data_IF_634669379980
#
_entry.id   IF_634669379980
#
_cell.length_a   1.000
_cell.length_b   1.000
_cell.length_c   1.000
_cell.angle_alpha   90.00
_cell.angle_beta   90.00
_cell.angle_gamma   90.00
#
_symmetry.space_group_name_H-M   'P 1'
#
loop_
_entity.id
_entity.type
_entity.pdbx_description
1 polymer ?
#
# COMPACT_ATOMS: atom_id res chain seq x y z
N UNK A 1 -51.26 -55.65 14.56
CA UNK A 1 -50.85 -53.96 14.46
C UNK A 1 -49.89 -53.10 14.09
N UNK A 2 -48.77 -53.37 13.38
CA UNK A 2 -47.58 -52.55 13.72
C UNK A 2 -47.78 -51.63 12.56
N UNK A 3 -47.14 -50.18 13.30
CA UNK A 3 -47.21 -48.97 12.80
C UNK A 3 -45.47 -48.58 12.71
N UNK A 4 -45.46 -48.62 11.28
CA UNK A 4 -44.00 -48.09 10.84
C UNK A 4 -44.26 -46.28 10.55
N UNK A 5 -43.31 -45.88 11.72
CA UNK A 5 -42.84 -44.59 11.50
C UNK A 5 -41.54 -44.70 10.60
N UNK A 6 -41.87 -43.81 9.36
CA UNK A 6 -41.21 -43.29 8.66
C UNK A 6 -40.26 -41.57 8.72
N UNK A 7 -38.77 -41.94 9.03
CA UNK A 7 -38.11 -41.00 9.00
C UNK A 7 -38.41 -39.87 7.93
N UNK A 8 -38.85 -38.69 7.87
CA UNK A 8 -37.99 -38.28 6.70
C UNK A 8 -36.98 -37.36 7.16
N UNK A 9 -35.79 -37.24 6.51
CA UNK A 9 -34.73 -36.44 7.00
C UNK A 9 -34.58 -35.30 5.85
N UNK A 10 -35.15 -34.44 6.25
CA UNK A 10 -34.93 -33.07 5.93
C UNK A 10 -33.39 -32.56 5.62
N UNK A 11 -32.53 -32.56 4.39
CA UNK A 11 -31.51 -32.22 3.83
C UNK A 11 -31.24 -30.63 3.76
N UNK A 12 -31.23 -29.76 4.33
CA UNK A 12 -31.02 -28.52 4.23
C UNK A 12 -29.74 -28.73 3.26
N UNK A 13 -29.58 -27.82 2.12
CA UNK A 13 -28.64 -27.90 1.29
C UNK A 13 -28.16 -25.85 1.60
N UNK A 14 -26.94 -25.87 1.79
CA UNK A 14 -26.14 -24.91 2.23
C UNK A 14 -26.01 -23.96 1.02
N UNK A 15 -26.99 -23.35 -0.12
CA UNK A 15 -25.85 -22.67 -0.78
C UNK A 15 -24.97 -21.31 -0.76
N UNK A 16 -24.14 -21.75 -0.76
CA UNK A 16 -22.70 -20.84 -0.49
C UNK A 16 -23.41 -19.52 -1.58
N UNK A 17 -23.86 -18.83 -1.10
CA UNK A 17 -23.69 -17.12 -2.62
C UNK A 17 -22.53 -16.47 -2.58
N UNK A 18 -21.23 -17.35 -3.32
CA UNK A 18 -20.73 -16.21 -3.49
C UNK A 18 -20.82 -15.29 -4.28
N UNK A 19 -20.81 -14.11 -3.60
CA UNK A 19 -21.19 -12.78 -4.14
C UNK A 19 -19.96 -12.28 -4.94
N UNK A 20 -20.27 -12.50 -5.95
CA UNK A 20 -19.36 -11.70 -7.48
C UNK A 20 -19.31 -10.20 -6.94
N UNK A 21 -18.32 -9.93 -6.65
CA UNK A 21 -17.94 -8.27 -6.91
C UNK A 21 -18.28 -8.26 -8.17
N UNK A 22 -19.43 -7.12 -8.54
CA UNK A 22 -19.62 -6.64 -9.48
C UNK A 22 -18.46 -5.96 -10.29
N UNK A 23 -17.54 -6.04 -11.43
CA UNK A 23 -16.74 -5.35 -11.58
C UNK A 23 -17.31 -3.94 -11.72
N UNK A 24 -16.32 -2.82 -11.22
CA UNK A 24 -17.06 -1.26 -11.62
C UNK A 24 -16.63 -1.01 -13.07
N UNK A 25 -17.73 -1.09 -13.98
CA UNK A 25 -17.04 -0.43 -15.51
C UNK A 25 -16.01 0.69 -15.25
N UNK A 26 -15.43 0.92 -15.74
CA UNK A 26 -13.56 2.03 -15.78
C UNK A 26 -14.89 2.38 -17.32
N UNK A 27 -14.81 3.51 -17.28
CA UNK A 27 -14.74 3.89 -19.03
C UNK A 27 -13.90 3.60 -19.98
N UNK A 28 -13.66 2.69 -20.06
CA UNK A 28 -12.66 2.16 -21.39
C UNK A 28 -13.04 3.05 -22.64
N UNK A 29 -12.17 4.27 -22.60
CA UNK A 29 -12.50 5.22 -23.93
C UNK A 29 -11.71 4.78 -25.02
N UNK A 30 -10.22 3.97 -24.69
CA UNK A 30 -9.08 3.46 -25.37
C UNK A 30 -9.06 2.05 -25.20
N UNK A 31 -8.73 1.62 -26.59
CA UNK A 31 -7.85 0.02 -26.54
C UNK A 31 -6.48 -0.19 -25.54
N UNK A 32 -6.84 -0.75 -24.78
CA UNK A 32 -5.64 -0.93 -23.54
C UNK A 32 -4.51 -1.86 -24.72
N UNK A 33 -3.24 -0.60 -24.89
CA UNK A 33 -2.05 -1.72 -25.26
C UNK A 33 -1.09 -2.52 -24.98
N UNK A 34 -0.33 -3.65 -26.05
CA UNK A 34 -0.14 -4.59 -25.77
C UNK A 34 1.66 -4.26 -25.86
N UNK A 35 2.08 -5.21 -24.99
CA UNK A 35 3.39 -5.34 -25.30
C UNK A 35 3.71 -6.67 -26.31
N UNK A 36 5.10 -6.42 -26.47
CA UNK A 36 5.84 -7.07 -27.50
C UNK A 36 5.41 -9.34 -26.77
N UNK A 37 5.48 -9.11 -25.65
CA UNK A 37 4.85 -10.95 -25.15
C UNK A 37 3.28 -10.87 -25.01
N UNK A 38 2.76 -9.40 -25.71
CA UNK A 38 1.04 -9.93 -25.81
C UNK A 38 0.36 -9.60 -24.93
N UNK A 39 0.98 -9.25 -23.86
CA UNK A 39 0.29 -9.38 -22.66
C UNK A 39 -0.21 -7.62 -22.67
N UNK A 40 -1.21 -6.64 -21.64
CA UNK A 40 -0.79 -5.64 -21.59
C UNK A 40 0.52 -4.87 -20.99
N UNK A 41 0.39 -3.76 -21.97
CA UNK A 41 1.10 -3.15 -21.72
C UNK A 41 1.13 -1.93 -20.29
N UNK A 42 2.06 -2.17 -19.68
CA UNK A 42 1.90 -1.77 -17.87
C UNK A 42 2.77 -0.58 -18.10
N UNK A 43 3.72 -0.41 -19.07
CA UNK A 43 4.68 1.12 -18.76
C UNK A 43 3.93 2.26 -18.80
N UNK A 44 4.70 3.04 -17.92
CA UNK A 44 4.50 4.38 -18.33
C UNK A 44 4.59 4.78 -16.93
N UNK A 45 3.95 5.99 -16.70
CA UNK A 45 3.91 6.91 -15.15
C UNK A 45 2.29 6.83 -14.84
N UNK A 46 2.12 6.75 -13.80
CA UNK A 46 1.00 5.86 -13.26
C UNK A 46 0.47 6.89 -11.99
N UNK A 47 1.38 6.84 -10.83
CA UNK A 47 1.55 7.42 -9.53
C UNK A 47 1.86 9.10 -9.79
N UNK A 48 1.06 9.37 -8.87
CA UNK A 48 1.71 10.79 -8.30
C UNK A 48 2.98 10.45 -7.14
N UNK A 49 3.88 11.58 -6.74
CA UNK A 49 4.94 11.42 -5.47
C UNK A 49 3.83 11.08 -4.74
N UNK A 50 4.29 9.65 -3.66
CA UNK A 50 4.05 9.33 -2.44
C UNK A 50 4.77 9.97 -0.91
N UNK A 51 4.05 11.32 -1.03
CA UNK A 51 4.57 11.62 0.37
C UNK A 51 3.72 11.34 1.23
N UNK A 52 4.11 10.78 2.60
CA UNK A 52 3.28 10.32 3.44
C UNK A 52 4.17 10.36 4.90
N UNK A 53 4.23 11.52 5.16
CA UNK A 53 4.22 12.05 6.80
C UNK A 53 3.10 12.23 7.09
N UNK A 54 2.67 11.46 8.29
CA UNK A 54 2.08 12.13 9.16
C UNK A 54 2.66 12.56 10.43
N UNK A 55 2.85 13.35 11.13
CA UNK A 55 3.67 13.66 12.40
C UNK A 55 2.49 14.06 13.54
N UNK A 56 3.20 13.41 14.78
CA UNK A 56 1.97 13.89 15.75
C UNK A 56 2.55 14.74 16.28
N UNK A 57 1.80 15.96 17.17
CA UNK A 57 2.12 16.62 18.88
C UNK A 57 2.61 15.95 19.55
N UNK A 58 2.97 16.39 20.69
CA UNK A 58 3.04 15.93 22.17
C UNK A 58 1.92 15.26 22.69
N UNK A 59 0.51 16.02 22.41
CA UNK A 59 -0.61 15.37 22.42
C UNK A 59 -1.12 14.05 21.73
N UNK A 60 0.13 13.47 20.64
CA UNK A 60 -0.46 12.71 19.68
C UNK A 60 -1.35 12.65 18.52
N UNK A 61 -1.93 13.97 18.65
CA UNK A 61 -2.33 14.60 16.93
C UNK A 61 -1.70 15.13 15.99
N UNK A 62 -2.04 14.35 14.56
CA UNK A 62 -2.16 14.17 14.11
C UNK A 62 -1.46 15.51 13.13
N UNK A 63 -0.68 15.74 12.69
CA UNK A 63 -0.16 17.20 11.85
C UNK A 63 0.14 16.49 10.56
N UNK A 64 -0.76 16.68 9.63
CA UNK A 64 -0.88 16.94 7.87
C UNK A 64 0.23 18.09 7.46
N UNK A 65 1.30 17.97 6.83
CA UNK A 65 1.23 19.25 6.35
C UNK A 65 0.78 19.25 4.96
N UNK A 66 0.60 20.43 4.93
CA UNK A 66 -0.16 20.84 3.56
C UNK A 66 0.21 20.51 2.22
N UNK A 67 -0.40 19.79 1.54
CA UNK A 67 -0.12 19.53 -0.21
C UNK A 67 0.41 20.86 -0.38
N UNK A 68 1.06 20.80 -1.74
CA UNK A 68 1.07 21.85 -2.82
C UNK A 68 0.02 22.02 -3.10
N UNK A 69 -1.29 22.05 -3.25
CA UNK A 69 -2.60 21.64 -3.71
C UNK A 69 -3.14 22.68 -2.18
N UNK A 70 -3.12 22.37 -1.53
CA UNK A 70 -4.08 23.09 0.19
C UNK A 70 -4.61 24.14 -0.76
N UNK A 71 -5.45 24.95 -0.60
CA UNK A 71 -6.78 25.82 -0.37
C UNK A 71 -5.53 27.20 0.26
N UNK A 72 -5.32 28.02 -1.01
CA UNK A 72 -4.41 29.55 -0.53
C UNK A 72 -5.11 30.78 0.30
N UNK A 73 -6.03 30.07 1.11
CA UNK A 73 -6.73 31.10 2.54
C UNK A 73 -5.62 31.43 3.23
N UNK A 74 -5.94 32.73 3.15
CA UNK A 74 -4.86 33.34 4.72
C UNK A 74 -6.00 33.37 5.54
N UNK A 75 -4.97 33.60 6.78
CA UNK A 75 -5.86 33.90 7.97
C UNK A 75 -5.79 35.52 7.76
N UNK A 76 -7.17 35.99 8.83
CA UNK A 76 -7.12 37.45 8.70
C UNK A 76 -6.13 38.33 8.76
N UNK A 77 -5.40 38.19 9.28
CA UNK A 77 -3.75 38.31 10.10
C UNK A 77 -2.53 38.52 8.63
N UNK A 78 -3.19 37.80 7.73
CA UNK A 78 -2.48 37.69 5.98
C UNK A 78 -1.51 36.35 6.19
N UNK A 79 -1.56 35.69 7.39
CA UNK A 79 -0.78 34.39 7.19
C UNK A 79 -1.53 33.40 6.58
N UNK A 80 -0.12 32.34 5.76
CA UNK A 80 -1.10 31.19 5.65
C UNK A 80 -1.77 30.10 6.52
N UNK A 81 -3.11 29.66 6.46
CA UNK A 81 -3.01 28.92 7.19
C UNK A 81 -2.48 27.66 7.09
N UNK A 82 -2.22 27.68 8.13
CA UNK A 82 -1.26 26.28 8.97
C UNK A 82 -2.59 25.35 8.75
N UNK A 83 -3.69 24.52 8.26
CA UNK A 83 -4.56 23.67 8.21
C UNK A 83 -3.75 22.52 9.10
N UNK A 84 -4.04 22.53 10.27
CA UNK A 84 -3.77 21.62 11.17
C UNK A 84 -5.03 20.73 11.77
N UNK A 85 -5.22 19.53 11.07
CA UNK A 85 -6.26 19.02 11.35
C UNK A 85 -6.32 18.41 12.34
N UNK A 86 -6.19 18.71 13.70
CA UNK A 86 -6.58 17.83 14.99
C UNK A 86 -7.60 16.88 14.92
N UNK A 87 -7.38 15.52 14.32
CA UNK A 87 -8.00 14.85 14.65
C UNK A 87 -7.66 13.90 15.32
N UNK A 88 -8.60 13.39 16.24
CA UNK A 88 -8.56 12.60 17.17
C UNK A 88 -8.11 10.92 16.80
N UNK A 89 -6.30 11.08 16.83
CA UNK A 89 -5.93 9.90 16.47
C UNK A 89 -6.52 8.41 16.40
N UNK A 90 -7.02 8.56 17.57
CA UNK A 90 -7.64 6.36 18.16
C UNK A 90 -8.79 7.05 17.65
N UNK A 91 -9.48 7.47 17.38
CA UNK A 91 -11.27 7.77 17.25
C UNK A 91 -10.57 7.24 16.01
N UNK A 92 -9.90 8.17 15.07
CA UNK A 92 -9.84 7.74 13.41
C UNK A 92 -9.22 6.71 12.70
N UNK A 93 -8.20 6.16 13.80
CA UNK A 93 -7.99 4.56 13.91
C UNK A 93 -9.34 3.90 14.07
N UNK A 94 -9.55 3.64 14.98
CA UNK A 94 -11.02 2.79 15.37
C UNK A 94 -11.76 2.83 14.61
N UNK A 95 -12.03 3.74 13.82
CA UNK A 95 -12.84 4.41 12.89
C UNK A 95 -12.75 3.96 11.39
N UNK A 96 -11.53 3.56 11.19
CA UNK A 96 -10.66 3.14 9.82
C UNK A 96 -11.01 1.98 9.11
N UNK A 97 -12.09 1.48 7.99
CA UNK A 97 -13.10 0.53 7.54
C UNK A 97 -11.67 -0.35 7.26
N UNK A 98 -10.50 0.57 6.56
CA UNK A 98 -9.36 -0.28 5.94
C UNK A 98 -8.46 -0.86 7.28
N UNK A 99 -8.31 -0.77 8.40
CA UNK A 99 -7.14 -0.57 9.21
C UNK A 99 -6.93 -2.32 9.37
N UNK A 100 -6.06 -2.80 9.54
CA UNK A 100 -4.89 -4.31 9.28
C UNK A 100 -5.88 -5.01 10.57
N UNK A 101 -6.46 -6.51 9.88
CA UNK A 101 -7.00 -7.00 11.00
C UNK A 101 -6.66 -7.57 12.18
N UNK A 102 -5.25 -6.87 13.29
CA UNK A 102 -4.46 -7.60 13.98
C UNK A 102 -5.04 -8.53 14.89
N UNK A 103 -4.48 -9.47 15.44
CA UNK A 103 -4.88 -10.33 16.71
C UNK A 103 -5.20 -9.50 17.80
N UNK A 104 -6.18 -9.99 18.83
CA UNK A 104 -6.53 -8.73 20.21
C UNK A 104 -4.99 -8.75 20.85
N UNK A 105 -4.62 -9.14 21.41
CA UNK A 105 -2.90 -9.40 22.04
C UNK A 105 -2.27 -8.55 21.34
N UNK A 106 -1.96 -8.06 20.20
CA UNK A 106 -1.25 -6.97 19.85
C UNK A 106 -1.76 -5.60 19.75
N UNK A 107 -2.87 -5.68 19.31
CA UNK A 107 -3.68 -3.88 19.42
C UNK A 107 -3.09 -2.97 20.18
N UNK A 108 -2.33 -3.42 21.38
CA UNK A 108 -1.87 -2.38 22.84
C UNK A 108 -0.86 -2.28 21.81
N UNK A 109 0.11 -2.95 21.43
CA UNK A 109 1.25 -2.40 20.77
C UNK A 109 1.36 -1.71 19.22
N UNK A 110 0.43 -2.20 18.26
CA UNK A 110 -0.11 -1.21 18.02
C UNK A 110 -0.38 0.40 18.39
N UNK A 111 -1.04 0.68 19.00
CA UNK A 111 -1.32 1.80 19.77
C UNK A 111 -0.33 2.45 20.28
N UNK A 112 0.54 1.92 20.72
CA UNK A 112 1.71 1.85 21.44
C UNK A 112 2.96 2.71 20.47
N UNK A 113 3.13 1.70 19.44
CA UNK A 113 4.18 2.13 18.38
C UNK A 113 3.30 3.53 17.41
N UNK A 114 2.09 3.47 17.42
CA UNK A 114 1.38 4.86 16.96
C UNK A 114 1.46 6.15 17.35
N UNK A 115 1.51 5.75 18.78
CA UNK A 115 1.76 7.36 19.62
C UNK A 115 3.12 7.39 19.70
N UNK A 116 4.40 6.66 19.13
CA UNK A 116 5.28 7.39 19.27
C UNK A 116 6.20 6.96 18.21
N UNK A 117 4.93 6.94 16.81
CA UNK A 117 5.24 7.12 15.42
C UNK A 117 6.70 7.84 15.08
N UNK A 118 6.86 9.40 15.56
CA UNK A 118 7.65 10.14 15.52
C UNK A 118 9.03 9.51 15.56
N UNK A 119 8.91 9.10 16.63
CA UNK A 119 10.41 8.24 17.13
C UNK A 119 10.65 7.00 16.29
N UNK A 120 9.91 6.17 16.29
CA UNK A 120 10.03 4.48 15.82
C UNK A 120 9.29 4.19 14.03
N UNK A 121 8.95 5.34 13.88
CA UNK A 121 8.05 4.69 12.15
C UNK A 121 9.47 4.41 11.50
N UNK A 122 9.76 3.29 11.09
CA UNK A 122 11.24 3.31 10.35
C UNK A 122 11.22 4.45 9.28
N UNK A 123 10.46 5.16 8.47
CA UNK A 123 10.51 5.73 7.17
C UNK A 123 10.96 7.02 7.93
N UNK A 124 11.14 7.57 9.24
CA UNK A 124 11.23 8.73 9.77
C UNK A 124 12.41 8.26 10.31
N UNK A 125 12.78 7.06 10.25
CA UNK A 125 14.56 6.98 10.95
C UNK A 125 15.09 6.40 9.44
N UNK A 126 14.46 7.34 7.90
CA UNK A 126 15.07 7.27 6.23
C UNK A 126 15.28 5.59 6.52
N UNK A 127 14.33 4.66 6.74
CA UNK A 127 14.43 3.56 5.88
C UNK A 127 13.23 3.37 4.94
N UNK A 128 13.89 2.79 3.70
CA UNK A 128 12.55 2.54 2.72
C UNK A 128 11.24 2.07 3.91
N UNK A 129 10.21 2.72 3.23
CA UNK A 129 8.75 2.36 3.69
C UNK A 129 8.54 1.15 3.43
N UNK A 130 8.80 0.09 2.28
CA UNK A 130 8.78 -0.94 2.17
C UNK A 130 7.33 -1.06 1.25
N UNK A 131 6.64 -2.74 1.25
CA UNK A 131 5.88 -2.73 0.54
C UNK A 131 4.68 -3.76 1.59
N UNK A 132 3.67 -2.82 1.58
CA UNK A 132 2.90 -2.37 0.55
C UNK A 132 2.77 -0.91 0.92
N UNK A 133 3.17 -0.18 1.56
CA UNK A 133 3.51 1.22 2.32
C UNK A 133 4.12 2.06 0.82
N UNK A 134 4.77 1.74 0.25
CA UNK A 134 4.98 2.64 -1.33
C UNK A 134 3.89 2.64 -1.80
N UNK A 135 2.86 1.42 -2.02
CA UNK A 135 1.80 1.93 -2.93
C UNK A 135 2.18 1.46 -4.17
N UNK A 136 1.07 1.54 -5.15
CA UNK A 136 1.69 1.98 -6.61
C UNK A 136 2.71 2.43 -6.79
N UNK A 137 3.95 1.87 -8.10
CA UNK A 137 4.56 2.49 -8.27
C UNK A 137 4.38 3.88 -9.39
N UNK A 138 5.27 4.95 -9.49
CA UNK A 138 5.54 6.15 -10.15
C UNK A 138 5.17 5.61 -11.29
N UNK A 139 6.21 4.84 -11.72
CA UNK A 139 6.67 4.40 -13.26
C UNK A 139 6.80 3.15 -13.39
N UNK A 140 6.04 2.80 -14.23
CA UNK A 140 6.41 0.90 -14.74
C UNK A 140 6.85 1.24 -16.34
N UNK A 141 7.96 0.02 -15.98
CA UNK A 141 9.32 -0.24 -17.02
C UNK A 141 8.44 -1.58 -17.26
N UNK A 142 7.78 -2.06 -18.82
CA UNK A 142 7.71 -3.46 -18.90
C UNK A 142 8.89 -3.32 -20.13
N UNK A 143 9.45 -4.92 -19.97
CA UNK A 143 10.22 -5.64 -20.74
C UNK A 143 9.90 -7.31 -20.90
N UNK A 144 10.28 -7.90 -21.72
CA UNK A 144 9.85 -9.15 -22.25
C UNK A 144 11.13 -9.64 -20.86
N UNK A 145 9.74 -10.82 -20.19
CA UNK A 145 10.41 -11.56 -18.86
C UNK A 145 10.16 -10.59 -17.41
N UNK A 146 10.52 -9.11 -17.24
CA UNK A 146 11.06 -8.43 -16.32
C UNK A 146 9.68 -7.20 -16.28
N UNK A 147 9.64 -6.51 -15.15
CA UNK A 147 8.69 -5.55 -15.01
C UNK A 147 9.37 -4.55 -13.73
N UNK A 148 9.96 -3.57 -14.38
CA UNK A 148 10.65 -2.64 -13.45
C UNK A 148 9.40 -1.64 -12.28
N UNK A 149 9.43 -1.56 -11.28
CA UNK A 149 8.68 -0.54 -10.82
C UNK A 149 9.70 0.55 -10.05
N UNK A 150 8.96 1.72 -10.40
CA UNK A 150 9.98 2.88 -10.00
C UNK A 150 9.16 3.29 -9.23
N UNK A 151 9.52 4.02 -7.68
CA UNK A 151 9.23 4.54 -6.98
C UNK A 151 9.53 6.12 -6.22
N UNK A 152 8.59 7.05 -6.15
CA UNK A 152 9.14 8.21 -5.61
C UNK A 152 8.59 8.67 -4.20
N UNK A 153 9.68 8.32 -3.35
CA UNK A 153 8.94 8.28 -1.85
C UNK A 153 9.70 9.24 -1.20
N UNK A 154 9.30 9.89 -0.04
CA UNK A 154 10.15 10.08 1.09
C UNK A 154 10.81 8.58 2.33
N UNK A 155 11.24 8.70 2.23
CA UNK A 155 13.40 9.05 2.09
C UNK A 155 13.68 8.87 0.99
N UNK A 156 13.75 8.86 -0.21
CA UNK A 156 14.26 8.51 -1.55
C UNK A 156 13.56 7.70 -2.46
N UNK A 157 14.36 7.72 -3.66
CA UNK A 157 13.60 7.13 -4.72
C UNK A 157 14.34 5.56 -4.54
N UNK A 158 13.06 4.06 -5.17
CA UNK A 158 12.91 2.91 -4.70
C UNK A 158 12.85 2.28 -5.78
N UNK A 159 13.39 1.49 -5.71
CA UNK A 159 13.17 0.14 -7.87
C UNK A 159 13.21 -1.32 -7.09
N UNK A 160 12.09 -1.74 -7.59
CA UNK A 160 11.68 -3.13 -7.70
C UNK A 160 11.84 -3.79 -9.18
N UNK A 161 12.62 -5.02 -9.27
CA UNK A 161 13.05 -5.95 -10.33
C UNK A 161 12.20 -7.05 -9.83
N UNK A 162 11.33 -7.38 -10.84
CA UNK A 162 9.95 -8.18 -10.75
C UNK A 162 10.29 -9.04 -12.25
N UNK A 163 11.35 -10.21 -12.22
CA UNK A 163 10.92 -11.28 -13.37
C UNK A 163 9.41 -12.24 -13.05
N UNK A 164 9.85 -12.14 -14.48
CA UNK A 164 7.56 -12.18 -15.08
C UNK A 164 8.15 -13.33 -16.03
N UNK A 165 9.35 -14.48 -15.76
CA UNK A 165 9.79 -15.40 -16.50
C UNK A 165 9.20 -17.08 -15.90
N UNK A 166 8.80 -17.19 -15.15
CA UNK A 166 7.42 -18.15 -14.38
C UNK A 166 8.91 -18.48 -13.24
N UNK A 167 10.19 -17.80 -13.04
CA UNK A 167 10.86 -18.31 -11.82
C UNK A 167 10.14 -18.93 -10.67
N UNK A 168 10.31 -19.54 -9.62
CA UNK A 168 10.22 -19.55 -8.24
C UNK A 168 11.00 -18.03 -7.34
N UNK A 169 10.47 -18.16 -6.10
CA UNK A 169 11.17 -16.75 -5.27
C UNK A 169 12.13 -17.49 -4.77
N UNK A 170 13.26 -16.88 -4.67
CA UNK A 170 14.86 -17.34 -4.23
C UNK A 170 14.81 -17.57 -2.72
N UNK A 171 15.57 -18.82 -2.47
CA UNK A 171 15.67 -19.78 -1.21
C UNK A 171 16.73 -19.49 -0.59
N UNK A 172 17.92 -18.11 -1.16
CA UNK A 172 19.26 -17.90 -0.81
C UNK A 172 19.54 -16.63 -0.16
N UNK A 173 18.32 -15.84 -0.25
CA UNK A 173 18.56 -14.10 0.04
C UNK A 173 18.07 -14.18 1.41
N UNK A 174 18.96 -13.14 1.65
CA UNK A 174 18.45 -12.35 3.47
C UNK A 174 17.41 -11.91 3.17
N UNK A 175 16.80 -11.90 4.57
CA UNK A 175 15.00 -10.91 4.38
C UNK A 175 16.03 -9.18 4.14
N UNK A 176 14.42 -8.45 3.91
CA UNK A 176 14.60 -6.77 2.89
C UNK A 176 13.22 -6.63 3.53
N UNK A 177 13.42 -5.34 3.42
CA UNK A 177 12.70 -3.87 3.45
C UNK A 177 11.57 -4.28 2.28
N UNK A 178 11.77 -4.73 0.87
CA UNK A 178 11.21 -4.69 -0.01
C UNK A 178 10.59 -5.95 -0.79
N UNK A 179 11.47 -7.37 0.08
CA UNK A 179 11.49 -8.63 0.06
C UNK A 179 11.36 -8.87 -1.73
N UNK A 180 11.76 -10.70 -1.66
CA UNK A 180 11.79 -11.20 -3.08
C UNK A 180 10.26 -10.99 -3.60
N UNK A 181 10.12 -10.48 -5.29
CA UNK A 181 9.14 -10.20 -5.91
C UNK A 181 9.51 -11.18 -7.18
N UNK A 182 8.35 -11.91 -7.10
CA UNK A 182 7.95 -12.83 -8.86
C UNK A 182 6.72 -12.31 -9.18
N UNK A 183 6.46 -12.28 -10.27
CA UNK A 183 5.50 -11.85 -11.12
C UNK A 183 4.90 -12.86 -11.71
N UNK A 184 3.58 -13.32 -12.69
CA UNK A 184 2.77 -13.44 -13.58
C UNK A 184 1.69 -13.27 -13.84
N UNK A 185 1.20 -13.16 -14.82
CA UNK A 185 0.16 -13.19 -15.57
C UNK A 185 -1.15 -13.88 -15.76
N UNK A 186 -2.16 -13.12 -14.81
CA UNK A 186 -3.52 -14.01 -14.96
C UNK A 186 -4.31 -13.05 -15.90
N UNK A 187 -4.50 -13.49 -17.47
CA UNK A 187 -5.08 -12.96 -18.07
C UNK A 187 -4.43 -11.61 -18.61
N UNK A 188 -5.38 -10.73 -18.27
CA UNK A 188 -5.00 -9.11 -18.36
C UNK A 188 -4.31 -8.75 -17.16
N UNK A 189 -4.46 -9.03 -16.01
CA UNK A 189 -3.51 -8.99 -14.53
C UNK A 189 -2.17 -9.34 -14.88
N UNK A 190 -1.22 -8.38 -14.43
CA UNK A 190 -0.22 -9.17 -13.32
C UNK A 190 -0.42 -9.25 -11.73
N UNK A 191 0.22 -10.04 -11.69
CA UNK A 191 0.34 -10.74 -10.35
C UNK A 191 1.26 -10.54 -9.95
N UNK A 192 2.18 -9.86 -8.88
CA UNK A 192 3.00 -9.92 -8.17
C UNK A 192 3.21 -10.32 -6.60
N UNK A 193 3.92 -11.41 -6.65
CA UNK A 193 3.68 -12.18 -5.23
C UNK A 193 5.22 -11.96 -4.69
N UNK A 194 5.16 -11.46 -3.24
CA UNK A 194 6.34 -11.21 -2.30
C UNK A 194 6.20 -11.60 -1.31
N UNK A 195 7.57 -11.93 -1.00
CA UNK A 195 8.11 -12.74 0.59
C UNK A 195 9.64 -12.10 0.82
N UNK A 196 9.78 -12.70 2.45
CA UNK A 196 11.01 -12.34 2.15
C UNK A 196 11.17 -10.86 3.39
N UNK A 197 10.71 -10.72 3.48
CA UNK A 197 10.54 -9.45 4.58
C UNK A 197 10.88 -9.61 5.62
N UNK A 198 11.95 -8.67 6.05
CA UNK A 198 12.43 -7.86 7.56
C UNK A 198 11.54 -7.61 7.90
N UNK A 199 11.52 -7.23 9.40
CA UNK A 199 10.20 -6.65 10.28
C UNK A 199 10.48 -5.49 10.31
N UNK A 200 11.50 -4.39 10.09
CA UNK A 200 12.24 -3.43 9.76
C UNK A 200 10.85 -2.21 9.39
N UNK A 201 9.54 -2.75 8.21
CA UNK A 201 9.19 -1.48 7.83
C UNK A 201 7.89 -1.47 8.41
N UNK A 202 6.95 -0.81 8.33
CA UNK A 202 5.20 -0.86 8.50
C UNK A 202 4.58 -0.62 7.40
N UNK A 203 3.42 -1.32 7.49
CA UNK A 203 1.93 -1.27 6.30
C UNK A 203 2.11 0.16 6.10
N UNK A 204 2.00 0.74 6.83
CA UNK A 204 1.18 2.48 7.02
C UNK A 204 1.98 3.47 8.54
N UNK A 205 1.35 4.51 8.47
CA UNK A 205 1.83 5.34 9.45
C UNK A 205 1.11 4.93 10.85
N UNK A 206 0.31 4.37 11.06
CA UNK A 206 -0.59 4.39 12.25
C UNK A 206 0.46 2.94 13.04
N UNK A 207 1.55 2.92 12.93
CA UNK A 207 1.75 1.94 13.99
C UNK A 207 2.03 0.48 13.73
N UNK A 208 1.53 0.60 12.05
CA UNK A 208 1.13 -0.80 11.31
C UNK A 208 2.25 -1.87 11.18
N UNK A 209 2.66 -2.69 12.21
CA UNK A 209 3.80 -3.19 11.90
C UNK A 209 3.60 -4.64 11.45
N UNK A 210 4.51 -5.44 10.93
CA UNK A 210 4.47 -6.67 10.32
C UNK A 210 5.40 -7.69 11.40
N UNK A 211 5.24 -8.80 10.80
CA UNK A 211 6.75 -10.05 11.26
C UNK A 211 7.33 -10.36 9.79
N UNK A 212 8.06 -11.18 10.02
CA UNK A 212 8.86 -12.08 8.61
C UNK A 212 8.10 -12.67 8.13
N UNK A 213 7.03 -13.18 9.25
CA UNK A 213 5.98 -14.25 8.27
C UNK A 213 5.32 -13.82 7.04
N UNK A 214 4.94 -12.47 6.76
CA UNK A 214 4.75 -11.78 6.11
C UNK A 214 4.72 -12.19 4.40
N UNK A 215 3.34 -12.04 3.73
CA UNK A 215 3.39 -12.65 2.32
C UNK A 215 2.44 -11.33 1.86
N UNK A 216 2.86 -10.77 0.78
CA UNK A 216 2.12 -9.97 0.19
C UNK A 216 1.77 -10.14 -1.74
N UNK A 217 0.41 -9.86 -2.14
CA UNK A 217 0.41 -10.40 -3.31
C UNK A 217 -0.24 -9.07 -3.74
N UNK A 218 0.44 -8.52 -4.73
CA UNK A 218 -0.30 -7.12 -5.57
C UNK A 218 -0.28 -7.19 -6.98
N UNK A 219 -1.72 -7.14 -7.54
CA UNK A 219 -2.35 -6.94 -8.68
C UNK A 219 -2.52 -6.16 -9.38
N UNK A 220 -2.25 -5.79 -10.43
CA UNK A 220 -2.19 -4.64 -11.81
C UNK A 220 -2.60 -4.83 -12.59
N UNK A 221 -3.87 -4.37 -12.86
CA UNK A 221 -4.88 -4.50 -14.43
C UNK A 221 -4.93 -3.45 -14.89
N UNK A 222 -3.97 -3.19 -15.99
CA UNK A 222 -4.44 -1.92 -17.32
C UNK A 222 -5.70 -1.97 -17.73
N UNK A 223 -6.59 -1.08 -18.03
CA UNK A 223 -7.49 -0.99 -19.41
C UNK A 223 -7.47 0.30 -20.06
N UNK A 224 -7.36 0.92 -21.00
CA UNK A 224 -6.64 1.94 -21.71
C UNK A 224 -5.80 2.58 -20.87
N UNK A 225 -6.46 4.00 -20.67
CA UNK A 225 -5.24 4.76 -19.34
C UNK A 225 -5.52 4.80 -18.22
N UNK A 226 -5.91 3.78 -17.35
CA UNK A 226 -6.31 3.08 -16.29
C UNK A 226 -5.63 2.43 -15.63
N UNK A 227 -4.81 2.49 -14.67
CA UNK A 227 -4.70 1.36 -14.38
C UNK A 227 -5.38 0.91 -12.80
N UNK A 228 -5.77 -0.34 -12.30
CA UNK A 228 -6.28 -0.88 -11.16
C UNK A 228 -5.34 -1.36 -10.49
N UNK A 229 -5.17 -0.58 -9.04
CA UNK A 229 -3.98 -1.66 -7.84
C UNK A 229 -4.88 -2.11 -6.49
N UNK A 230 -4.70 -3.13 -6.71
CA UNK A 230 -5.02 -4.33 -5.29
C UNK A 230 -4.09 -4.85 -4.69
N UNK A 231 -3.96 -4.83 -3.46
CA UNK A 231 -3.02 -5.30 -2.42
C UNK A 231 -3.87 -6.66 -1.11
N UNK A 232 -3.35 -7.65 -1.24
CA UNK A 232 -3.65 -8.61 -0.26
C UNK A 232 -2.49 -8.87 0.59
N UNK A 233 -2.55 -8.23 2.16
CA UNK A 233 -1.09 -8.61 3.03
C UNK A 233 -1.73 -9.86 3.72
N UNK A 234 -1.19 -11.18 4.11
CA UNK A 234 -1.05 -12.30 4.99
C UNK A 234 -0.47 -12.19 5.80
N UNK A 235 -0.39 -12.00 7.05
CA UNK A 235 0.80 -12.29 8.42
C UNK A 235 0.18 -13.11 9.23
N UNK A 236 0.44 -14.40 9.07
CA UNK A 236 -0.65 -15.42 10.14
C UNK A 236 0.02 -14.79 11.71
N UNK A 237 1.22 -14.35 11.81
CA UNK A 237 1.45 -14.42 13.03
C UNK A 237 0.86 -12.93 13.62
N UNK A 238 0.45 -12.05 12.73
CA UNK A 238 -0.24 -10.77 13.44
C UNK A 238 -1.38 -10.61 13.17
N UNK A 239 -2.25 -11.15 12.05
CA UNK A 239 -3.43 -11.17 11.68
C UNK A 239 -4.71 -12.07 12.05
N UNK A 240 -5.13 -11.66 12.25
CA UNK A 240 -6.49 -12.63 12.16
C UNK A 240 -7.35 -13.13 10.84
N UNK A 241 -6.93 -12.73 10.07
CA UNK A 241 -7.06 -12.82 8.41
C UNK A 241 -6.68 -12.06 7.31
N UNK A 242 -6.43 -12.39 6.44
CA UNK A 242 -5.40 -11.56 5.49
C UNK A 242 -6.09 -10.16 5.08
N UNK A 243 -5.63 -9.38 4.85
CA UNK A 243 -6.07 -7.79 5.01
C UNK A 243 -5.96 -7.11 3.38
N UNK A 244 -7.02 -7.27 3.22
CA UNK A 244 -6.71 -6.36 1.69
C UNK A 244 -7.48 -4.80 1.49
N UNK A 245 -6.28 -4.19 0.92
CA UNK A 245 -6.36 -2.67 0.37
C UNK A 245 -6.73 -2.79 -1.50
N UNK A 246 -7.82 -1.55 -1.57
CA UNK A 246 -7.90 -1.03 -2.69
C UNK A 246 -9.35 -1.65 -3.06
N UNK A 247 -9.94 -1.42 -4.14
CA UNK A 247 -8.82 -1.22 -5.49
C UNK A 247 -8.39 0.62 -5.62
N UNK A 248 -7.21 0.88 -5.90
CA UNK A 248 -6.74 2.08 -6.27
C UNK A 248 -7.27 2.01 -7.59
N UNK A 249 -7.27 3.09 -8.23
CA UNK A 249 -7.41 3.38 -9.79
C UNK A 249 -6.38 4.43 -10.09
N UNK A 250 -5.74 4.66 -10.80
CA UNK A 250 -4.67 5.57 -11.06
C UNK A 250 -4.53 5.72 -12.92
N UNK A 251 -4.57 6.96 -13.57
CA UNK A 251 -4.53 7.21 -14.50
C UNK A 251 -3.30 7.49 -15.21
N UNK A 252 -2.71 7.02 -16.29
CA UNK A 252 -1.85 7.59 -17.09
C UNK A 252 -1.27 9.03 -17.38
N UNK A 253 -0.49 9.07 -16.60
CA UNK A 253 0.17 11.15 -16.73
C UNK A 253 0.56 10.78 -17.56
N UNK A 254 0.30 11.54 -19.24
CA UNK A 254 0.94 11.83 -20.67
C UNK A 254 1.05 12.95 -20.62
N UNK A 255 1.69 13.75 -19.53
CA UNK A 255 2.34 15.15 -19.44
C UNK A 255 4.11 14.35 -19.87
N UNK A 256 4.60 14.97 -20.75
CA UNK A 256 5.84 14.98 -20.50
C UNK A 256 6.82 15.75 -20.57
N UNK A 257 6.33 17.07 -20.07
CA UNK A 257 6.95 17.23 -18.96
C UNK A 257 7.26 16.58 -17.09
N UNK A 258 6.43 15.94 -17.14
CA UNK A 258 6.21 15.37 -15.73
C UNK A 258 7.40 14.49 -15.28
N UNK A 259 8.47 14.63 -15.19
CA UNK A 259 9.38 13.62 -15.39
C UNK A 259 9.80 12.84 -13.32
N UNK A 260 10.42 11.82 -13.12
CA UNK A 260 10.46 11.21 -12.04
C UNK A 260 12.02 12.09 -12.00
N UNK A 261 12.08 12.90 -10.83
CA UNK A 261 13.50 13.03 -10.40
C UNK A 261 13.92 12.66 -9.03
N UNK A 262 15.31 12.62 -9.13
CA UNK A 262 15.98 12.52 -7.79
C UNK A 262 15.66 12.95 -6.58
N UNK A 263 15.16 12.24 -5.71
CA UNK A 263 14.70 12.88 -4.50
C UNK A 263 15.45 12.95 -3.13
N UNK A 264 15.83 14.65 -2.49
CA UNK A 264 16.78 14.62 -1.67
C UNK A 264 16.67 12.82 -0.92
N UNK A 265 18.19 12.96 -0.64
CA UNK A 265 18.08 11.39 0.25
C UNK A 265 17.82 12.05 1.72
N UNK A 266 17.03 11.45 2.41
CA UNK A 266 16.85 11.13 3.64
C UNK A 266 18.33 11.08 4.79
N UNK A 267 18.37 11.78 5.68
CA UNK A 267 19.86 11.62 6.48
C UNK A 267 19.26 11.41 7.96
N UNK A 268 19.36 10.13 8.66
CA UNK A 268 19.02 10.31 9.93
C UNK A 268 19.12 11.41 11.36
N UNK A 269 20.27 12.74 11.11
CA UNK A 269 19.94 13.73 11.41
C UNK A 269 18.74 14.77 11.26
N UNK A 270 18.42 14.64 9.77
CA UNK A 270 16.94 15.10 10.07
C UNK A 270 15.74 14.95 10.70
N UNK A 271 15.80 13.33 11.07
CA UNK A 271 14.97 13.00 11.66
C UNK A 271 14.82 13.55 13.56
N UNK A 272 15.93 14.37 13.96
CA UNK A 272 16.11 14.88 15.15
C UNK A 272 15.73 15.76 15.08
N UNK A 273 15.75 16.75 13.95
CA UNK A 273 15.49 17.97 13.12
C UNK A 273 13.10 18.12 13.50
N UNK A 274 12.81 16.84 13.02
CA UNK A 274 11.48 16.48 12.90
C UNK A 274 10.90 16.33 14.34
N UNK A 275 11.55 15.44 15.54
CA UNK A 275 11.06 15.32 16.96
C UNK A 275 11.41 16.48 17.63
N UNK A 276 12.41 17.44 17.75
CA UNK A 276 12.88 19.07 18.55
C UNK A 276 11.74 20.01 18.23
N UNK A 277 10.76 20.10 17.05
CA UNK A 277 9.67 21.05 17.31
C UNK A 277 10.80 22.66 16.95
N UNK A 278 11.97 22.61 16.78
CA UNK A 278 13.31 23.75 16.64
C UNK A 278 12.57 24.78 15.55
N UNK A 279 12.00 24.17 14.11
CA UNK A 279 12.03 24.88 13.12
C UNK A 279 10.45 25.17 12.63
N UNK A 280 9.75 24.89 13.26
CA UNK A 280 8.51 25.53 13.16
C UNK A 280 7.41 26.51 14.49
#
# INVERSE_FOLDING_TARGET
MRIHLQSVTLGIALAAVCAAQQPTNLPANKPTPHAEDGHPDLSGRWGGQGGFFSFKDDEGTHIYLPSREAPKDKDPDGKLRRYYLQVDGDKQRAANPNKPPYKPELEAKVRQLDRDENKLDPVVQCHPPGVPRMGPPARIVQSKGWVVFLYVTEPGNFSRLIPTDGRPHRTDLDTSYNGDSVGHWEGNTLVVDDTGFNDDTWLGSDGWFHSEAMHVVERFTREGDTLRYEVTVDDPEVFTKPWVRGPRVLKLNTNPNDEIYDAPYCHAVDADHIVNHDHF
#
